data_IF_324922418876
#
_entry.id   IF_324922418876
#
_cell.length_a   1.000
_cell.length_b   1.000
_cell.length_c   1.000
_cell.angle_alpha   90.00
_cell.angle_beta   90.00
_cell.angle_gamma   90.00
#
_symmetry.space_group_name_H-M   'P 1'
#
loop_
_entity.id
_entity.type
_entity.pdbx_description
1 polymer ?
#
# COMPACT_ATOMS: atom_id res chain seq x y z
N UNK A 1 8.77 54.11 56.81
CA UNK A 1 9.73 53.35 55.40
C UNK A 1 8.69 52.13 55.54
N UNK A 2 7.93 51.99 54.09
CA UNK A 2 7.13 51.05 54.22
C UNK A 2 7.51 49.45 53.70
N UNK A 3 8.17 48.63 54.07
CA UNK A 3 9.18 47.27 53.66
C UNK A 3 7.82 46.33 52.89
N UNK A 4 7.62 46.14 51.33
CA UNK A 4 7.01 45.44 50.63
C UNK A 4 7.50 43.61 50.83
N UNK A 5 7.17 42.91 51.04
CA UNK A 5 7.41 41.67 50.86
C UNK A 5 6.79 41.19 49.84
N UNK A 6 7.64 40.57 49.14
CA UNK A 6 6.74 39.23 48.12
C UNK A 6 5.95 38.54 47.89
N UNK A 7 4.90 38.21 47.28
CA UNK A 7 3.84 37.22 47.88
C UNK A 7 4.86 35.87 47.19
N UNK A 8 5.32 35.06 48.06
CA UNK A 8 6.25 33.63 47.94
C UNK A 8 5.08 32.63 47.46
N UNK A 9 3.64 32.83 47.85
CA UNK A 9 2.56 31.92 47.39
C UNK A 9 2.39 31.58 45.70
N UNK A 10 2.35 33.13 45.06
CA UNK A 10 2.05 33.11 43.55
C UNK A 10 3.18 32.51 43.06
N UNK A 11 4.32 32.05 43.37
CA UNK A 11 5.19 31.33 42.36
C UNK A 11 5.20 30.42 42.27
N UNK A 12 4.73 29.21 43.51
CA UNK A 12 4.28 28.07 43.77
C UNK A 12 3.02 27.55 42.90
N UNK A 13 2.02 29.02 43.34
CA UNK A 13 0.78 28.55 42.21
C UNK A 13 1.19 28.35 40.81
N UNK A 14 2.11 29.24 40.28
CA UNK A 14 2.28 29.53 38.60
C UNK A 14 2.96 27.74 38.46
N UNK A 15 4.30 27.64 39.57
CA UNK A 15 4.31 26.34 39.17
C UNK A 15 3.74 24.70 39.00
N UNK A 16 2.91 24.89 39.82
CA UNK A 16 1.88 23.79 39.99
C UNK A 16 0.87 23.81 38.88
N UNK A 17 0.81 25.25 38.57
CA UNK A 17 -0.88 25.30 37.45
C UNK A 17 0.12 25.02 35.97
N UNK A 18 1.16 25.04 36.06
CA UNK A 18 2.65 24.95 34.58
C UNK A 18 2.90 23.41 34.81
N UNK A 19 3.02 22.42 35.70
CA UNK A 19 3.09 21.19 36.03
C UNK A 19 1.70 20.03 35.35
N UNK A 20 0.66 21.03 36.07
CA UNK A 20 -0.66 20.61 35.32
C UNK A 20 -0.96 20.40 34.27
N UNK A 21 -0.88 21.66 33.23
CA UNK A 21 -1.06 21.95 31.89
C UNK A 21 0.48 20.97 31.15
N UNK A 22 1.72 20.86 31.48
CA UNK A 22 2.26 19.91 30.77
C UNK A 22 1.64 18.41 31.31
N UNK A 23 1.30 17.70 32.28
CA UNK A 23 0.79 16.69 32.44
C UNK A 23 -0.64 16.44 31.76
N UNK A 24 -1.34 17.47 31.46
CA UNK A 24 -2.34 17.26 30.58
C UNK A 24 -2.18 17.03 28.84
N UNK A 25 -1.01 18.27 28.57
CA UNK A 25 -0.39 18.16 27.39
C UNK A 25 0.07 16.98 27.00
N UNK A 26 0.85 15.79 28.05
CA UNK A 26 1.62 14.69 27.76
C UNK A 26 0.50 13.39 27.47
N UNK A 27 -0.42 14.21 28.45
CA UNK A 27 -1.56 13.09 27.95
C UNK A 27 -2.27 12.70 26.85
N UNK A 28 -2.24 13.68 26.30
CA UNK A 28 -3.09 14.14 25.36
C UNK A 28 -2.55 13.39 24.32
N UNK A 29 -0.92 13.71 24.39
CA UNK A 29 -0.15 13.31 23.56
C UNK A 29 0.33 12.08 23.26
N UNK A 30 -0.51 11.31 24.34
CA UNK A 30 -0.14 10.00 25.19
C UNK A 30 -1.31 9.07 24.04
N UNK A 31 -2.25 9.76 24.72
CA UNK A 31 -3.88 8.67 23.65
C UNK A 31 -3.64 9.15 22.15
N UNK A 32 -3.19 10.45 21.99
CA UNK A 32 -3.11 10.07 20.19
C UNK A 32 -2.26 9.40 19.58
N UNK A 33 -0.79 9.15 20.17
CA UNK A 33 0.29 8.25 19.61
C UNK A 33 0.19 6.93 19.98
N UNK A 34 -0.73 6.87 20.73
CA UNK A 34 -0.81 5.11 21.12
C UNK A 34 -2.47 5.07 19.70
N UNK A 35 -3.35 5.96 19.80
CA UNK A 35 -4.20 5.35 18.84
C UNK A 35 -3.50 5.36 16.73
N UNK A 36 -2.59 6.41 17.01
CA UNK A 36 -1.99 6.08 15.54
C UNK A 36 -1.06 4.85 15.74
N UNK A 37 -0.54 4.36 16.30
CA UNK A 37 0.26 3.05 16.62
C UNK A 37 -0.83 2.11 16.47
N UNK A 38 -1.39 1.71 17.41
CA UNK A 38 -2.54 0.52 17.00
C UNK A 38 -3.29 0.93 15.75
N UNK A 39 -3.39 2.19 15.11
CA UNK A 39 -4.32 1.78 13.79
C UNK A 39 -3.26 1.88 12.70
N UNK A 40 -1.74 2.17 12.81
CA UNK A 40 -1.06 1.54 11.91
C UNK A 40 -0.73 0.33 11.82
N UNK A 41 -1.02 -0.58 12.97
CA UNK A 41 -0.07 -1.74 13.18
C UNK A 41 -1.21 -2.82 12.48
N UNK A 42 -3.13 -2.46 12.60
CA UNK A 42 -3.85 -3.03 11.58
C UNK A 42 -3.97 -2.92 10.09
N UNK A 43 -3.36 -1.44 9.82
CA UNK A 43 -3.23 -1.00 8.82
C UNK A 43 -1.99 -2.02 7.56
N UNK A 44 -0.80 -1.96 8.49
CA UNK A 44 -0.14 -2.97 8.08
C UNK A 44 -0.68 -4.46 8.07
N UNK A 45 -0.91 -4.81 9.06
CA UNK A 45 -1.61 -6.26 8.79
C UNK A 45 -2.40 -6.51 7.41
N UNK A 46 -3.80 -5.91 6.93
CA UNK A 46 -4.44 -5.58 6.15
C UNK A 46 -3.44 -5.51 4.67
N UNK A 47 -2.95 -4.50 4.76
CA UNK A 47 -1.66 -4.69 3.64
C UNK A 47 -1.14 -6.01 3.32
N UNK A 48 -1.11 -6.35 4.04
CA UNK A 48 -0.35 -8.22 3.98
C UNK A 48 -1.32 -8.88 3.51
N UNK A 49 -2.07 -8.90 4.18
CA UNK A 49 -3.19 -9.84 3.41
C UNK A 49 -3.67 -9.26 2.17
N UNK A 50 -3.90 -7.96 1.70
CA UNK A 50 -4.49 -7.27 0.29
C UNK A 50 -2.97 -8.39 -0.65
N UNK A 51 -1.57 -8.32 0.08
CA UNK A 51 -0.59 -8.69 -1.16
C UNK A 51 -0.61 -9.87 -1.18
N UNK A 52 -1.30 -11.01 -0.23
CA UNK A 52 -1.51 -12.35 -0.21
C UNK A 52 -2.30 -12.78 -1.41
N UNK A 53 -3.60 -11.95 -0.76
CA UNK A 53 -4.58 -12.19 -1.93
C UNK A 53 -4.15 -12.02 -3.36
N UNK A 54 -3.50 -10.89 -3.86
CA UNK A 54 -3.11 -10.21 -4.68
C UNK A 54 -2.10 -11.04 -5.21
N UNK A 55 -1.56 -11.76 -4.63
CA UNK A 55 -0.22 -12.88 -5.47
C UNK A 55 -1.36 -14.50 -5.80
N UNK A 56 -1.77 -14.66 -4.62
CA UNK A 56 -3.21 -15.99 -5.31
C UNK A 56 -3.72 -15.40 -6.40
N UNK A 57 -4.41 -14.10 -6.30
CA UNK A 57 -5.25 -14.16 -7.74
C UNK A 57 -3.98 -13.97 -9.14
N UNK A 58 -2.85 -13.42 -8.88
CA UNK A 58 -1.75 -13.54 -9.63
C UNK A 58 -1.65 -14.97 -10.15
N UNK A 59 -1.29 -15.75 -9.30
CA UNK A 59 -1.22 -17.15 -9.91
C UNK A 59 -2.14 -17.67 -10.70
N UNK A 60 -3.54 -17.16 -9.77
CA UNK A 60 -4.21 -18.15 -10.98
C UNK A 60 -4.70 -17.66 -12.32
N UNK A 61 -4.60 -16.39 -12.40
CA UNK A 61 -4.56 -15.96 -13.93
C UNK A 61 -3.56 -16.23 -14.70
N UNK A 62 -2.09 -16.34 -13.98
CA UNK A 62 -1.43 -17.29 -14.82
C UNK A 62 -1.18 -18.85 -15.13
N UNK A 63 -2.24 -19.41 -14.23
CA UNK A 63 -2.07 -20.96 -14.53
C UNK A 63 -3.34 -20.55 -15.46
N UNK A 64 -4.72 -20.27 -15.64
CA UNK A 64 -5.74 -19.59 -16.67
C UNK A 64 -5.29 -19.04 -17.91
N UNK A 65 -4.49 -18.23 -18.04
CA UNK A 65 -3.43 -17.83 -18.94
C UNK A 65 -2.69 -19.40 -19.89
N UNK A 66 -2.02 -20.05 -19.26
CA UNK A 66 -1.62 -21.22 -19.58
C UNK A 66 -2.41 -22.17 -19.78
N UNK A 67 -3.39 -22.51 -19.58
CA UNK A 67 -4.60 -23.33 -19.56
C UNK A 67 -4.89 -22.72 -21.03
N UNK A 68 -5.61 -21.55 -21.31
CA UNK A 68 -6.12 -21.19 -22.31
C UNK A 68 -4.78 -20.76 -23.82
N UNK A 69 -3.83 -20.72 -23.02
CA UNK A 69 -2.37 -21.14 -24.49
C UNK A 69 -1.92 -21.90 -24.73
N UNK A 70 -2.38 -22.88 -23.86
CA UNK A 70 -1.93 -24.36 -24.14
C UNK A 70 -1.66 -24.94 -25.75
N UNK A 71 -0.37 -25.23 -26.19
CA UNK A 71 -0.51 -25.71 -27.86
C UNK A 71 -1.36 -26.33 -28.14
N UNK A 72 -1.47 -27.70 -27.06
CA UNK A 72 -2.12 -28.99 -27.02
C UNK A 72 -3.58 -29.12 -27.48
N UNK A 73 -4.10 -27.63 -26.80
CA UNK A 73 -5.58 -27.48 -26.56
C UNK A 73 -5.72 -26.24 -27.74
N UNK A 74 -5.09 -25.84 -28.11
CA UNK A 74 -4.60 -24.49 -29.16
C UNK A 74 -4.90 -25.48 -30.83
N UNK A 75 -3.90 -26.56 -30.52
CA UNK A 75 -4.23 -27.21 -31.86
C UNK A 75 -5.22 -28.02 -32.27
N UNK A 76 -6.02 -28.68 -31.06
CA UNK A 76 -7.05 -29.54 -31.12
C UNK A 76 -8.31 -28.42 -31.25
N UNK A 77 -8.19 -27.09 -31.11
CA UNK A 77 -9.07 -26.39 -31.13
C UNK A 77 -9.60 -25.61 -32.30
N UNK A 78 -7.86 -25.58 -33.03
CA UNK A 78 -7.81 -25.34 -34.70
C UNK A 78 -7.82 -26.36 -35.48
N UNK A 79 -7.60 -27.88 -35.31
CA UNK A 79 -8.36 -28.93 -35.85
C UNK A 79 -9.60 -29.41 -36.18
N UNK A 80 -10.26 -29.09 -34.84
CA UNK A 80 -11.79 -28.84 -34.95
C UNK A 80 -12.53 -27.61 -35.71
N UNK A 81 -11.84 -26.41 -35.88
CA UNK A 81 -12.35 -25.70 -36.74
C UNK A 81 -11.42 -25.21 -38.04
N UNK A 82 -10.89 -26.55 -38.35
CA UNK A 82 -10.48 -26.71 -39.57
C UNK A 82 -9.31 -25.29 -40.23
N UNK A 83 -8.40 -24.82 -38.98
CA UNK A 83 -7.50 -23.60 -38.93
C UNK A 83 -6.37 -24.69 -39.43
N UNK A 84 -5.94 -23.82 -40.53
CA UNK A 84 -4.62 -24.05 -40.94
C UNK A 84 -3.69 -23.22 -40.45
N UNK A 85 -2.21 -23.52 -40.36
CA UNK A 85 -1.27 -22.80 -40.30
C UNK A 85 -0.82 -21.83 -41.47
N UNK A 86 -0.87 -20.77 -41.32
CA UNK A 86 -0.44 -19.39 -42.51
C UNK A 86 1.28 -19.48 -42.01
N UNK A 87 1.78 -19.68 -42.55
CA UNK A 87 3.74 -19.67 -42.90
C UNK A 87 4.19 -18.63 -42.83
N UNK A 88 3.30 -17.99 -43.89
CA UNK A 88 3.66 -16.25 -44.26
C UNK A 88 2.53 -15.28 -44.63
N UNK A 89 1.96 -14.64 -43.18
CA UNK A 89 0.75 -13.90 -43.41
C UNK A 89 1.40 -12.60 -43.83
N UNK A 90 0.28 -12.45 -44.73
CA UNK A 90 0.83 -10.88 -45.58
C UNK A 90 -0.01 -10.05 -44.72
N UNK A 91 -0.51 -9.96 -43.77
CA UNK A 91 -0.92 -8.98 -42.89
C UNK A 91 0.11 -8.69 -41.86
N UNK A 92 0.88 -9.51 -41.74
CA UNK A 92 2.14 -9.13 -40.91
C UNK A 92 3.11 -8.29 -41.51
N UNK A 93 2.89 -7.30 -41.94
CA UNK A 93 4.12 -5.95 -42.25
C UNK A 93 4.58 -5.82 -40.65
N UNK A 94 5.41 -5.97 -40.16
CA UNK A 94 6.68 -5.74 -39.25
C UNK A 94 6.68 -4.13 -39.62
N UNK A 95 5.63 -3.35 -39.21
CA UNK A 95 6.12 -1.89 -38.87
C UNK A 95 7.14 -2.04 -38.03
N UNK A 96 8.10 -1.12 -38.20
CA UNK A 96 9.71 -0.66 -37.58
C UNK A 96 9.53 -0.06 -36.81
N UNK A 97 8.67 0.72 -36.43
CA UNK A 97 8.29 1.61 -35.83
C UNK A 97 8.12 1.28 -34.43
N UNK A 98 7.93 0.29 -33.61
CA UNK A 98 7.92 0.03 -31.95
C UNK A 98 9.39 -0.26 -31.60
N UNK A 99 10.35 -0.48 -31.94
CA UNK A 99 11.71 -0.83 -31.18
C UNK A 99 12.43 0.19 -31.13
N UNK A 100 11.70 1.49 -31.10
CA UNK A 100 12.52 2.64 -30.68
C UNK A 100 12.09 3.36 -29.33
N UNK A 101 11.72 2.67 -29.21
CA UNK A 101 11.46 3.20 -27.14
C UNK A 101 12.18 2.44 -26.23
N UNK A 102 13.59 2.45 -26.30
CA UNK A 102 14.51 2.26 -25.48
C UNK A 102 14.15 3.09 -23.72
N UNK A 103 14.23 2.86 -23.02
CA UNK A 103 14.70 3.12 -21.47
C UNK A 103 15.39 2.55 -21.10
#
# INVERSE_FOLDING_TARGET
MTVMTPNKNRSIALFVTELLVLLLVASLFYIYYYNTVAGRRYAAERLRDQIADARELNAELKNELYEATDPTRLEELATARNLVLEEAPHYMSMNQWVSDSSF
#
